data_IF_812623993682
#
_entry.id   IF_812623993682
#
_cell.length_a   1.000
_cell.length_b   1.000
_cell.length_c   1.000
_cell.angle_alpha   90.00
_cell.angle_beta   90.00
_cell.angle_gamma   90.00
#
_symmetry.space_group_name_H-M   'P 1'
#
loop_
_entity.id
_entity.type
_entity.pdbx_description
1 polymer ?
#
# COMPACT_ATOMS: atom_id res chain seq x y z
N UNK A 1 -16.75 -12.18 -14.91
CA UNK A 1 -15.77 -11.98 -15.94
C UNK A 1 -15.66 -10.37 -15.77
N UNK A 2 -14.68 -10.12 -15.24
CA UNK A 2 -14.15 -8.49 -15.59
C UNK A 2 -13.50 -8.63 -16.32
N UNK A 3 -13.76 -7.55 -17.67
CA UNK A 3 -13.13 -7.17 -19.08
C UNK A 3 -11.56 -6.38 -18.80
N UNK A 4 -10.63 -7.11 -19.10
CA UNK A 4 -9.40 -6.13 -18.71
C UNK A 4 -9.55 -4.96 -19.53
N UNK A 5 -9.20 -3.98 -18.92
CA UNK A 5 -8.97 -2.77 -19.42
C UNK A 5 -7.99 -2.80 -20.91
N UNK A 6 -7.78 -2.77 -22.06
CA UNK A 6 -7.21 -2.45 -23.22
C UNK A 6 -6.23 -1.82 -22.74
N UNK A 7 -4.73 -1.90 -22.40
CA UNK A 7 -3.75 -0.89 -22.20
C UNK A 7 -3.27 -0.28 -23.65
N UNK A 8 -3.89 0.72 -23.73
CA UNK A 8 -3.77 1.95 -25.27
C UNK A 8 -2.19 2.12 -24.93
N UNK A 9 -1.59 1.04 -25.27
CA UNK A 9 0.06 1.33 -26.06
C UNK A 9 0.25 2.62 -26.68
N UNK A 10 0.03 4.18 -26.11
CA UNK A 10 0.43 5.39 -26.62
C UNK A 10 1.83 4.90 -27.33
N UNK A 11 1.62 5.00 -29.22
CA UNK A 11 2.95 5.62 -29.65
C UNK A 11 4.09 6.61 -29.36
N UNK A 12 4.57 6.65 -28.31
CA UNK A 12 5.54 7.62 -27.61
C UNK A 12 6.43 8.04 -28.62
N UNK A 13 6.47 9.20 -28.69
CA UNK A 13 7.36 9.89 -30.28
C UNK A 13 9.30 9.28 -30.26
N UNK A 14 9.78 7.89 -30.66
CA UNK A 14 11.40 7.73 -30.38
C UNK A 14 12.53 8.83 -30.16
N UNK A 15 11.83 10.13 -30.04
CA UNK A 15 13.17 10.83 -29.57
C UNK A 15 13.53 10.70 -28.17
N UNK A 16 12.61 10.35 -27.09
CA UNK A 16 13.15 10.05 -25.82
C UNK A 16 13.94 8.99 -25.35
N UNK A 17 13.47 7.99 -26.41
CA UNK A 17 14.95 6.60 -25.96
C UNK A 17 16.05 6.53 -26.34
N UNK A 18 16.14 7.75 -27.03
CA UNK A 18 17.96 8.17 -27.17
C UNK A 18 18.82 8.63 -26.56
N UNK A 19 18.30 9.52 -25.77
CA UNK A 19 18.62 10.08 -24.35
C UNK A 19 19.21 9.35 -23.36
N UNK A 20 20.36 9.61 -22.98
CA UNK A 20 21.09 9.18 -21.97
C UNK A 20 20.48 9.85 -20.52
N UNK A 21 20.14 9.29 -19.79
CA UNK A 21 19.61 9.82 -18.68
C UNK A 21 20.86 9.89 -17.24
N UNK A 22 21.27 10.74 -16.67
CA UNK A 22 22.23 10.92 -15.81
C UNK A 22 21.50 10.72 -14.35
N UNK A 23 21.43 9.53 -13.80
CA UNK A 23 21.12 9.56 -12.93
C UNK A 23 22.38 9.42 -11.65
N UNK A 24 23.35 8.62 -12.00
CA UNK A 24 24.36 8.47 -11.25
C UNK A 24 24.52 9.38 -9.92
N UNK A 25 24.18 9.44 -8.37
CA UNK A 25 24.88 10.03 -7.37
C UNK A 25 23.28 10.95 -6.83
N UNK A 26 22.33 10.97 -7.66
CA UNK A 26 21.27 12.00 -7.51
C UNK A 26 20.05 11.51 -6.35
N UNK A 27 20.01 12.10 -5.99
CA UNK A 27 18.55 11.71 -5.41
C UNK A 27 17.00 12.07 -5.47
N UNK A 28 16.17 11.03 -5.10
CA UNK A 28 15.19 11.60 -5.99
C UNK A 28 14.29 11.29 -4.18
N UNK A 29 12.62 12.27 -4.76
CA UNK A 29 11.66 12.24 -3.95
C UNK A 29 10.37 12.83 -4.93
N UNK A 30 9.40 12.24 -4.34
CA UNK A 30 8.09 12.09 -5.08
C UNK A 30 6.59 11.74 -4.23
N UNK A 31 5.69 11.63 -5.10
CA UNK A 31 4.58 11.36 -4.80
C UNK A 31 3.81 9.85 -5.85
N UNK A 32 3.34 9.24 -4.88
CA UNK A 32 3.20 7.94 -5.23
C UNK A 32 1.89 7.74 -5.37
N UNK A 33 1.21 7.30 -6.13
CA UNK A 33 -0.24 6.26 -6.46
C UNK A 33 -0.31 4.97 -6.70
N UNK A 34 -1.04 3.90 -6.00
CA UNK A 34 -0.98 2.76 -6.23
C UNK A 34 -2.94 2.26 -5.74
N UNK A 35 -3.37 1.29 -6.86
CA UNK A 35 -4.19 0.73 -7.35
C UNK A 35 -3.98 -0.92 -6.41
N UNK A 36 -4.57 -1.43 -5.37
CA UNK A 36 -4.60 -2.46 -4.39
C UNK A 36 -5.39 -3.13 -4.77
N UNK A 37 -5.15 -4.91 -5.22
CA UNK A 37 -6.45 -5.45 -5.33
C UNK A 37 -6.99 -5.87 -3.96
N UNK A 38 -8.20 -5.78 -3.94
CA UNK A 38 -9.36 -6.52 -2.79
C UNK A 38 -8.52 -8.26 -2.85
N UNK A 39 -8.89 -8.64 -1.84
CA UNK A 39 -8.45 -9.57 -1.22
C UNK A 39 -9.45 -10.70 -0.29
N UNK A 40 -9.63 -11.60 -1.13
CA UNK A 40 -10.50 -12.96 0.49
C UNK A 40 -9.84 -13.56 1.10
N UNK A 41 -9.68 -13.73 2.68
CA UNK A 41 -9.03 -15.06 2.83
C UNK A 41 -10.45 -15.66 3.69
N UNK A 42 -9.63 -17.06 4.07
CA UNK A 42 -10.37 -17.82 4.68
C UNK A 42 -9.63 -18.31 6.09
N UNK A 43 -11.02 -17.88 7.06
CA UNK A 43 -9.99 -18.16 8.76
C UNK A 43 -10.47 -19.45 9.21
N UNK A 44 -9.71 -20.05 9.92
CA UNK A 44 -10.34 -20.84 11.19
C UNK A 44 -11.52 -20.45 11.63
N UNK A 45 -11.96 -21.93 11.14
CA UNK A 45 -13.36 -22.23 12.01
C UNK A 45 -14.38 -21.95 11.22
N UNK A 46 -14.81 -21.77 9.61
CA UNK A 46 -15.55 -20.79 9.00
C UNK A 46 -15.48 -19.12 9.23
N UNK A 47 -14.66 -18.63 9.52
CA UNK A 47 -14.29 -16.92 9.29
C UNK A 47 -14.07 -16.82 8.27
N UNK A 48 -14.28 -15.73 7.55
CA UNK A 48 -13.80 -15.00 6.17
C UNK A 48 -13.56 -13.93 6.42
N UNK A 49 -12.73 -13.00 6.03
CA UNK A 49 -12.34 -11.64 5.60
C UNK A 49 -12.31 -11.16 4.51
N UNK A 50 -13.01 -10.10 3.74
CA UNK A 50 -13.11 -9.76 2.59
C UNK A 50 -12.27 -8.69 2.45
N UNK A 51 -11.45 -8.25 2.33
CA UNK A 51 -11.07 -5.98 1.64
C UNK A 51 -11.52 -6.27 0.52
N UNK A 52 -11.97 -4.98 0.82
CA UNK A 52 -11.80 -4.38 -0.66
C UNK A 52 -10.75 -3.92 -1.47
N UNK A 53 -10.82 -3.59 -2.57
CA UNK A 53 -9.91 -2.91 -3.53
C UNK A 53 -9.66 -1.30 -3.45
N UNK A 54 -8.51 -1.01 -3.09
CA UNK A 54 -8.73 0.60 -2.78
C UNK A 54 -7.41 1.04 -3.32
N UNK A 55 -7.57 2.22 -3.81
CA UNK A 55 -6.85 3.35 -4.04
C UNK A 55 -5.83 3.93 -2.73
N UNK A 56 -3.94 3.42 -2.47
CA UNK A 56 -3.41 3.91 -1.25
C UNK A 56 -2.42 5.11 -2.51
N UNK A 57 -2.03 6.58 -1.55
CA UNK A 57 -1.35 7.75 -1.79
C UNK A 57 -0.11 7.57 -1.37
N UNK A 58 0.89 8.08 -1.59
CA UNK A 58 1.98 8.30 -0.40
C UNK A 58 3.40 9.05 -1.25
N UNK A 59 4.17 8.99 -0.47
CA UNK A 59 5.26 9.65 -0.60
C UNK A 59 6.75 8.75 -0.71
N UNK A 60 7.57 9.15 -1.68
CA UNK A 60 8.83 7.99 -1.12
C UNK A 60 10.24 9.00 -1.71
N UNK A 61 11.22 8.69 -0.83
CA UNK A 61 12.31 9.03 -1.42
C UNK A 61 13.60 7.63 -1.40
N UNK A 62 14.92 8.49 -2.53
CA UNK A 62 15.57 7.37 -2.58
C UNK A 62 16.70 7.96 -3.71
N UNK A 63 17.87 7.49 -3.31
CA UNK A 63 19.32 7.25 -3.96
C UNK A 63 19.95 6.54 -5.08
N UNK A 64 20.31 7.25 -6.21
CA UNK A 64 20.34 6.53 -7.13
C UNK A 64 21.73 6.57 -7.61
N UNK A 65 22.56 4.99 -7.19
CA UNK A 65 24.07 4.66 -6.96
C UNK A 65 25.14 4.89 -7.83
N UNK A 66 24.03 4.38 -8.96
CA UNK A 66 24.71 4.57 -10.61
C UNK A 66 23.46 4.28 -11.68
N UNK A 67 23.88 4.57 -12.81
CA UNK A 67 22.11 4.56 -14.06
C UNK A 67 21.51 3.33 -13.49
N UNK A 68 22.03 2.14 -13.31
CA UNK A 68 21.39 0.86 -12.15
C UNK A 68 20.52 0.89 -11.28
N UNK A 69 21.15 0.98 -10.48
CA UNK A 69 20.89 0.61 -9.38
C UNK A 69 20.58 1.88 -8.37
N UNK A 70 19.18 1.76 -7.63
CA UNK A 70 18.67 2.67 -6.45
C UNK A 70 18.03 2.09 -5.71
N UNK A 71 18.06 2.25 -4.51
CA UNK A 71 17.45 2.01 -2.92
C UNK A 71 16.41 3.78 -2.83
N UNK A 72 15.34 3.15 -2.19
CA UNK A 72 14.25 3.64 -1.87
C UNK A 72 13.77 3.22 -0.58
N UNK A 73 13.40 4.82 -0.23
CA UNK A 73 11.99 4.24 1.31
C UNK A 73 10.65 4.87 0.68
N UNK A 74 9.57 4.14 1.30
CA UNK A 74 8.61 4.73 0.57
C UNK A 74 7.83 4.91 2.08
N UNK A 75 7.05 5.86 1.82
CA UNK A 75 5.56 5.56 3.03
C UNK A 75 4.03 5.93 2.08
N UNK A 76 3.11 5.19 2.59
CA UNK A 76 2.01 5.41 2.00
C UNK A 76 0.73 4.91 2.84
N UNK A 77 -0.40 5.28 2.42
CA UNK A 77 -1.72 5.14 3.01
C UNK A 77 -3.12 4.75 2.34
N UNK A 78 -3.54 3.78 3.20
CA UNK A 78 -5.29 4.08 2.10
C UNK A 78 -5.79 3.40 3.48
N UNK A 79 -7.53 3.23 2.92
CA UNK A 79 -8.66 3.23 4.15
C UNK A 79 -9.62 2.36 3.52
N UNK A 80 -9.08 0.98 3.26
CA UNK A 80 -10.05 -0.17 2.46
C UNK A 80 -11.14 -0.59 3.30
N UNK A 81 -12.27 -0.67 2.49
CA UNK A 81 -13.31 -1.43 3.15
C UNK A 81 -13.24 -2.56 3.53
N UNK A 82 -13.68 -2.90 4.31
CA UNK A 82 -13.66 -4.74 5.15
C UNK A 82 -15.24 -5.32 5.51
N UNK A 83 -15.24 -6.49 5.03
CA UNK A 83 -16.60 -7.48 5.69
C UNK A 83 -15.57 -8.60 6.25
N UNK A 84 -15.88 -8.28 7.41
CA UNK A 84 -15.72 -9.98 8.76
C UNK A 84 -16.55 -10.98 8.64
N UNK A 85 -16.94 -12.18 8.33
CA UNK A 85 -17.75 -13.11 8.72
C UNK A 85 -17.99 -14.00 9.81
N UNK A 86 -17.85 -14.61 10.91
CA UNK A 86 -17.77 -14.90 12.11
C UNK A 86 -18.64 -16.14 12.76
N UNK A 87 -18.50 -17.23 12.68
CA UNK A 87 -19.70 -17.98 13.32
C UNK A 87 -19.20 -17.81 14.99
N UNK A 88 -20.58 -17.22 15.63
CA UNK A 88 -20.50 -17.48 17.04
C UNK A 88 -20.54 -18.32 17.80
N UNK A 89 -20.37 -19.58 17.44
CA UNK A 89 -19.91 -21.06 18.39
C UNK A 89 -18.45 -20.83 18.83
N UNK A 90 -18.22 -19.52 18.66
CA UNK A 90 -17.03 -19.28 18.94
C UNK A 90 -16.88 -18.64 20.79
N UNK A 91 -18.27 -18.47 20.73
CA UNK A 91 -18.92 -18.04 22.15
C UNK A 91 -19.45 -19.01 23.05
N UNK A 92 -19.22 -19.49 24.45
CA UNK A 92 -19.97 -20.21 24.98
C UNK A 92 -21.48 -19.53 25.34
N UNK A 93 -22.50 -20.62 24.85
CA UNK A 93 -23.68 -19.90 25.41
C UNK A 93 -24.58 -19.61 23.80
N UNK A 94 -24.22 -19.58 23.39
CA UNK A 94 -25.14 -18.74 21.69
C UNK A 94 -25.20 -20.08 21.14
N UNK A 95 -26.65 -19.94 20.06
CA UNK A 95 -27.01 -20.65 19.43
C UNK A 95 -25.98 -21.08 18.13
N UNK A 96 -25.77 -22.49 17.85
CA UNK A 96 -25.13 -22.90 16.60
C UNK A 96 -25.34 -22.59 15.76
N UNK A 97 -25.38 -21.55 14.46
CA UNK A 97 -25.74 -21.26 13.35
C UNK A 97 -26.04 -19.73 13.06
N UNK A 98 -25.52 -18.88 14.15
CA UNK A 98 -25.05 -17.61 14.11
C UNK A 98 -23.80 -17.01 13.72
N UNK A 99 -23.96 -16.27 12.15
CA UNK A 99 -23.07 -15.68 11.97
C UNK A 99 -22.96 -14.37 11.94
N UNK A 100 -22.15 -13.56 12.42
CA UNK A 100 -21.87 -12.34 12.90
C UNK A 100 -21.17 -11.91 11.48
N UNK A 101 -21.79 -10.50 10.67
CA UNK A 101 -21.24 -10.19 9.85
C UNK A 101 -20.77 -8.61 10.30
N UNK A 102 -19.26 -8.15 10.13
CA UNK A 102 -18.92 -6.85 10.50
C UNK A 102 -18.57 -6.34 9.63
N UNK A 103 -19.32 -4.68 8.81
CA UNK A 103 -18.99 -3.93 8.06
C UNK A 103 -18.04 -3.18 8.94
N UNK A 104 -16.64 -2.87 8.27
CA UNK A 104 -15.61 -1.74 9.22
C UNK A 104 -14.72 -1.30 8.06
N UNK A 105 -14.13 -0.14 8.25
CA UNK A 105 -12.97 0.45 7.60
C UNK A 105 -11.61 -0.04 8.13
N UNK A 106 -10.55 -0.22 7.41
CA UNK A 106 -9.08 -0.61 8.19
C UNK A 106 -8.02 1.12 7.53
N UNK A 107 -7.41 1.36 8.44
CA UNK A 107 -6.85 2.52 8.37
C UNK A 107 -5.41 1.53 7.94
N UNK A 108 -4.62 1.72 7.21
CA UNK A 108 -3.28 1.01 6.58
C UNK A 108 -2.40 2.09 6.38
N UNK A 109 -1.28 1.57 6.89
CA UNK A 109 0.15 2.62 6.55
C UNK A 109 1.03 1.75 5.94
N UNK A 110 1.49 1.63 4.90
CA UNK A 110 2.79 1.31 4.45
C UNK A 110 4.23 1.97 4.72
N UNK A 111 5.16 1.07 5.26
CA UNK A 111 6.49 1.57 5.17
C UNK A 111 7.39 0.78 4.47
N UNK A 112 8.04 1.03 3.27
CA UNK A 112 8.37 -0.26 2.52
C UNK A 112 10.03 0.24 2.15
N UNK A 113 11.08 -0.43 2.38
CA UNK A 113 12.24 0.16 1.87
C UNK A 113 12.70 -1.22 0.08
N UNK A 114 12.50 -0.46 -0.73
CA UNK A 114 12.98 -1.35 -2.19
C UNK A 114 14.48 -1.12 -2.61
N UNK A 115 14.77 -2.15 -3.40
CA UNK A 115 15.68 -1.82 -4.45
C UNK A 115 15.60 -2.14 -5.70
N UNK A 116 15.51 -0.95 -6.65
CA UNK A 116 15.07 -0.75 -8.09
C UNK A 116 16.40 -0.84 -8.92
N UNK A 117 16.44 -1.96 -10.13
CA UNK A 117 17.71 -2.01 -11.35
C UNK A 117 16.87 -1.73 -12.40
N UNK A 118 17.44 -0.47 -13.03
CA UNK A 118 16.95 -0.43 -14.50
C UNK A 118 17.58 -1.12 -15.18
N UNK A 119 17.67 -1.54 -16.69
CA UNK A 119 18.07 -2.31 -17.40
C UNK A 119 18.66 -1.15 -18.21
N UNK A 120 18.64 -0.07 -18.62
CA UNK A 120 19.26 0.95 -19.46
C UNK A 120 19.54 1.62 -18.73
N UNK A 121 20.79 2.77 -19.29
CA UNK A 121 21.34 4.40 -19.28
C UNK A 121 20.17 4.99 -19.98
N UNK A 122 18.84 4.80 -20.53
CA UNK A 122 18.36 5.59 -21.38
C UNK A 122 17.11 6.06 -20.47
N UNK A 123 16.38 7.51 -21.03
CA UNK A 123 15.94 8.02 -20.87
C UNK A 123 14.24 7.17 -20.36
N UNK A 124 14.10 6.03 -21.13
CA UNK A 124 13.68 5.31 -20.83
C UNK A 124 13.58 3.89 -20.54
N UNK A 125 13.36 3.63 -19.89
CA UNK A 125 14.24 2.01 -19.11
C UNK A 125 12.56 1.10 -18.36
N UNK A 126 12.83 -0.14 -19.19
CA UNK A 126 12.45 -0.91 -17.86
C UNK A 126 13.47 -0.94 -17.23
N UNK A 127 12.42 -1.37 -15.70
CA UNK A 127 12.97 -1.75 -14.44
C UNK A 127 12.18 -3.21 -13.38
N UNK A 128 13.04 -3.56 -12.38
CA UNK A 128 12.75 -4.38 -11.62
C UNK A 128 12.62 -3.50 -10.37
N UNK A 129 11.71 -4.42 -9.26
CA UNK A 129 12.05 -3.91 -7.92
C UNK A 129 11.85 -4.89 -7.23
N UNK A 130 12.31 -4.79 -5.84
CA UNK A 130 12.23 -5.67 -4.94
C UNK A 130 12.27 -5.43 -4.03
N UNK A 131 12.06 -5.42 -2.20
CA UNK A 131 11.60 -4.97 -1.01
C UNK A 131 11.11 -5.47 0.18
N UNK A 132 11.05 -5.28 1.22
CA UNK A 132 10.48 -5.13 2.34
C UNK A 132 9.66 -4.42 3.14
N UNK A 133 9.16 -4.58 3.88
CA UNK A 133 8.43 -3.76 4.58
C UNK A 133 7.41 -3.62 5.87
N UNK A 134 7.12 -2.79 6.34
CA UNK A 134 5.57 -2.86 7.45
C UNK A 134 4.27 -2.71 6.88
N UNK A 135 3.30 -3.21 6.93
CA UNK A 135 1.79 -2.86 6.90
C UNK A 135 1.26 -2.78 8.59
N UNK A 136 1.06 -1.21 8.96
CA UNK A 136 0.20 -1.46 10.17
C UNK A 136 -1.02 -1.23 9.69
N UNK A 137 -1.90 -1.79 10.21
CA UNK A 137 -3.18 -2.23 10.10
C UNK A 137 -3.99 -1.52 11.61
N UNK A 138 -4.93 -0.86 11.35
CA UNK A 138 -6.08 -0.21 12.61
C UNK A 138 -7.33 -0.63 12.15
N UNK A 139 -8.03 -1.46 12.61
CA UNK A 139 -9.44 -1.29 12.39
C UNK A 139 -10.30 -0.08 13.19
N UNK A 140 -11.05 -0.11 13.07
CA UNK A 140 -12.15 1.14 13.38
C UNK A 140 -13.21 0.10 14.65
N UNK A 141 -12.39 -1.15 15.12
CA UNK A 141 -13.39 -2.05 15.74
C UNK A 141 -13.05 -1.53 17.77
N UNK A 142 -13.47 -1.26 18.29
CA UNK A 142 -13.13 -0.60 19.75
C UNK A 142 -12.36 -1.54 20.35
N UNK A 143 -11.18 -1.87 21.06
CA UNK A 143 -10.58 -2.48 22.30
C UNK A 143 -10.61 -2.24 23.34
N UNK A 144 -11.35 -2.83 24.07
CA UNK A 144 -12.01 -2.33 25.39
C UNK A 144 -12.93 -1.60 25.48
N UNK A 145 -12.67 -0.66 27.56
CA UNK A 145 -14.09 0.08 27.55
C UNK A 145 -13.13 1.51 27.29
N UNK A 146 -14.27 2.67 26.74
CA UNK A 146 -14.04 3.60 26.33
C UNK A 146 -13.78 4.53 27.57
N UNK A 147 -12.60 5.38 27.56
CA UNK A 147 -12.13 5.86 28.41
C UNK A 147 -12.61 8.03 28.07
N UNK A 148 -13.14 8.45 29.43
CA UNK A 148 -13.34 9.89 28.75
C UNK A 148 -12.35 10.57 29.39
N UNK A 149 -12.20 11.28 28.33
CA UNK A 149 -11.12 12.92 28.36
C UNK A 149 -11.73 14.03 28.42
N UNK A 150 -11.52 14.71 29.50
CA UNK A 150 -12.00 16.69 29.25
C UNK A 150 -10.59 17.31 29.35
N UNK A 151 -11.00 18.17 27.76
CA UNK A 151 -10.02 19.47 28.55
C UNK A 151 -10.59 20.68 27.75
N UNK A 152 -9.85 21.92 28.27
CA UNK A 152 -10.44 23.42 28.03
C UNK A 152 -9.82 23.92 26.46
N UNK A 153 -11.22 23.79 25.83
CA UNK A 153 -10.97 23.93 24.26
C UNK A 153 -10.57 25.87 24.07
N UNK A 154 -9.95 26.50 23.16
CA UNK A 154 -10.20 28.08 23.10
C UNK A 154 -11.14 28.14 22.92
N UNK A 155 -11.87 27.37 22.21
CA UNK A 155 -13.10 28.00 20.87
C UNK A 155 -14.46 27.71 21.49
N UNK A 156 -14.10 26.57 22.38
CA UNK A 156 -15.48 26.10 22.29
C UNK A 156 -16.07 25.51 23.69
N UNK A 157 -14.70 25.98 24.99
CA UNK A 157 -14.88 26.02 25.99
C UNK A 157 -14.31 24.59 26.99
N UNK A 158 -14.95 23.92 27.81
CA UNK A 158 -14.77 22.92 28.72
C UNK A 158 -15.58 21.54 27.57
N UNK A 159 -15.12 21.16 27.37
CA UNK A 159 -15.39 19.60 26.34
C UNK A 159 -15.29 17.92 26.94
N UNK A 160 -16.13 17.18 26.82
CA UNK A 160 -15.54 15.93 27.23
C UNK A 160 -15.86 15.07 25.69
N UNK A 161 -14.78 14.29 25.53
CA UNK A 161 -15.14 13.22 24.59
C UNK A 161 -14.36 11.82 24.78
N UNK A 162 -15.15 10.73 24.59
CA UNK A 162 -14.81 9.30 24.83
C UNK A 162 -13.95 9.20 23.78
N UNK A 163 -12.52 8.12 24.45
CA UNK A 163 -11.80 7.45 23.74
C UNK A 163 -11.99 6.18 23.33
N UNK A 164 -11.23 5.39 23.00
CA UNK A 164 -11.36 4.25 23.02
C UNK A 164 -10.09 3.65 22.14
N UNK A 165 -9.15 2.60 22.48
CA UNK A 165 -7.86 1.94 21.58
C UNK A 165 -8.95 0.98 20.86
N UNK A 166 -8.25 0.92 19.64
CA UNK A 166 -8.57 0.07 18.70
C UNK A 166 -7.80 -1.16 18.01
N UNK A 167 -8.34 -1.88 17.75
CA UNK A 167 -7.34 -3.45 17.66
C UNK A 167 -6.48 -2.97 16.14
N UNK A 168 -5.05 -2.78 16.71
CA UNK A 168 -4.43 -2.32 15.99
C UNK A 168 -3.19 -3.90 15.65
N UNK A 169 -2.43 -3.59 14.35
CA UNK A 169 -1.57 -4.98 14.09
C UNK A 169 -0.40 -4.27 13.27
N UNK A 170 0.75 -4.52 13.72
CA UNK A 170 2.08 -4.31 11.99
C UNK A 170 2.52 -5.94 11.56
N UNK A 171 2.35 -6.18 10.66
CA UNK A 171 2.95 -7.08 9.95
C UNK A 171 4.09 -6.85 8.80
N UNK A 172 4.81 -7.79 8.83
CA UNK A 172 6.18 -8.30 7.66
C UNK A 172 5.29 -8.35 6.34
N UNK A 173 5.93 -7.59 5.39
CA UNK A 173 5.73 -7.74 4.33
C UNK A 173 6.87 -7.50 3.02
N UNK A 174 6.65 -8.65 2.11
CA UNK A 174 7.79 -8.70 0.89
C UNK A 174 6.94 -7.72 -0.18
N UNK A 175 7.54 -7.07 -0.85
CA UNK A 175 7.15 -6.67 -2.50
C UNK A 175 8.18 -7.27 -3.65
N UNK A 176 7.74 -7.53 -4.89
CA UNK A 176 8.35 -7.82 -6.02
C UNK A 176 7.77 -6.88 -6.95
N UNK A 177 8.32 -6.21 -7.93
CA UNK A 177 7.50 -5.40 -8.90
C UNK A 177 8.43 -5.45 -10.16
N UNK A 178 7.73 -4.92 -11.50
CA UNK A 178 8.31 -5.00 -12.87
C UNK A 178 7.71 -3.36 -13.00
N UNK A 179 8.30 -2.71 -13.97
CA UNK A 179 7.98 -1.60 -14.53
C UNK A 179 8.40 -0.84 -15.33
N UNK A 180 8.29 0.16 -15.88
CA UNK A 180 8.46 1.17 -16.98
C UNK A 180 8.99 2.31 -16.23
N UNK A 181 10.69 3.11 -16.43
CA UNK A 181 10.64 4.43 -15.38
C UNK A 181 10.71 5.08 -17.04
N UNK A 182 10.32 6.52 -16.99
CA UNK A 182 10.60 7.24 -18.11
C UNK A 182 11.32 8.44 -17.05
N UNK A 183 12.83 9.00 -17.36
CA UNK A 183 13.37 10.31 -16.95
C UNK A 183 12.51 11.32 -17.91
N UNK A 184 11.33 11.93 -17.58
CA UNK A 184 11.00 12.88 -18.43
C UNK A 184 11.94 14.36 -18.64
N UNK A 185 12.83 14.94 -18.12
CA UNK A 185 13.70 15.83 -17.84
C UNK A 185 14.53 15.50 -16.97
N UNK A 186 16.06 16.63 -16.75
CA UNK A 186 16.74 16.39 -16.28
C UNK A 186 16.22 16.14 -14.19
N UNK A 187 15.55 16.73 -14.05
CA UNK A 187 14.61 16.72 -12.89
C UNK A 187 13.64 16.37 -12.80
N UNK A 188 12.26 15.64 -13.41
CA UNK A 188 11.18 15.19 -13.40
C UNK A 188 11.57 13.56 -13.52
N UNK A 189 10.69 12.32 -13.09
CA UNK A 189 10.54 11.28 -13.53
C UNK A 189 9.13 10.64 -13.08
N UNK A 190 8.98 9.91 -14.18
CA UNK A 190 7.24 9.37 -14.52
C UNK A 190 8.00 7.73 -13.97
N UNK A 191 6.91 6.99 -13.48
CA UNK A 191 7.50 5.36 -12.99
C UNK A 191 6.01 4.84 -13.05
N UNK A 192 5.53 3.60 -13.82
CA UNK A 192 4.70 3.13 -13.67
C UNK A 192 4.87 1.30 -13.89
N UNK A 193 4.13 0.82 -12.75
CA UNK A 193 4.36 -0.62 -12.01
C UNK A 193 3.46 -1.30 -12.05
N UNK A 194 3.63 -2.75 -12.01
CA UNK A 194 2.65 -3.54 -11.76
C UNK A 194 3.96 -4.60 -10.35
N UNK A 195 2.84 -4.77 -9.70
CA UNK A 195 3.98 -5.41 -8.68
C UNK A 195 2.94 -6.78 -7.67
N UNK A 196 3.42 -7.38 -7.14
CA UNK A 196 3.20 -8.30 -5.75
C UNK A 196 3.40 -7.83 -4.15
N UNK A 197 2.29 -7.64 -3.60
CA UNK A 197 3.13 -7.54 -1.90
C UNK A 197 2.18 -8.79 -1.25
N UNK A 198 3.69 -9.18 -0.82
CA UNK A 198 3.02 -10.68 0.25
C UNK A 198 2.76 -10.06 1.62
N UNK A 199 1.86 -10.11 2.03
CA UNK A 199 1.57 -9.53 3.61
C UNK A 199 1.87 -11.15 4.79
N UNK A 200 3.06 -11.15 5.34
CA UNK A 200 2.50 -12.56 6.33
C UNK A 200 1.55 -11.98 7.61
N UNK A 201 0.33 -12.94 7.71
CA UNK A 201 -0.04 -13.00 8.65
C UNK A 201 0.39 -13.84 9.92
N UNK A 202 0.34 -13.66 10.61
CA UNK A 202 0.75 -14.67 12.04
C UNK A 202 -0.02 -15.71 12.47
N UNK A 203 -1.41 -15.67 11.38
CA UNK A 203 -2.47 -16.62 11.85
C UNK A 203 -3.35 -17.38 10.79
N UNK A 204 -3.09 -16.81 9.78
CA UNK A 204 -4.01 -16.96 8.42
C UNK A 204 -2.98 -17.47 6.96
N UNK A 205 -3.70 -17.54 6.08
CA UNK A 205 -2.48 -18.03 4.77
C UNK A 205 -2.01 -16.12 4.24
N UNK A 206 -0.45 -16.13 3.65
CA UNK A 206 -0.74 -15.57 3.44
C UNK A 206 -1.55 -14.11 2.44
N UNK A 207 -1.62 -13.31 2.92
CA UNK A 207 -2.43 -12.65 1.78
C UNK A 207 -1.67 -11.67 0.82
N UNK A 208 -1.57 -11.99 -0.31
CA UNK A 208 -1.14 -11.74 -1.50
C UNK A 208 -2.07 -10.54 -2.29
N UNK A 209 -1.96 -9.43 -2.47
CA UNK A 209 -2.30 -8.20 -3.29
C UNK A 209 -1.87 -7.67 -4.07
N UNK A 210 -1.85 -7.91 -5.58
CA UNK A 210 -1.54 -7.37 -6.51
C UNK A 210 -1.58 -5.85 -7.07
N UNK A 211 -0.82 -5.10 -7.21
CA UNK A 211 -0.58 -3.57 -6.89
C UNK A 211 -0.03 -2.90 -8.03
N UNK A 212 -0.75 -2.23 -9.04
CA UNK A 212 -0.73 -1.08 -10.01
C UNK A 212 -0.83 0.13 -9.44
N UNK A 213 0.45 0.96 -9.86
CA UNK A 213 1.55 2.08 -9.34
C UNK A 213 1.21 3.11 -10.76
N UNK A 214 1.69 4.69 -10.28
CA UNK A 214 2.05 5.38 -10.82
C UNK A 214 2.80 6.54 -9.60
N UNK A 215 4.49 6.72 -9.84
CA UNK A 215 5.07 7.06 -9.19
C UNK A 215 5.52 8.71 -10.00
N UNK A 216 5.57 10.15 -8.98
CA UNK A 216 5.75 10.99 -10.03
C UNK A 216 6.66 11.49 -9.24
N UNK A 217 8.41 11.70 -9.73
CA UNK A 217 9.40 12.27 -9.16
C UNK A 217 9.99 13.29 -9.53
N UNK A 218 10.75 14.07 -8.29
CA UNK A 218 11.76 15.16 -8.43
C UNK A 218 12.81 14.89 -8.56
N UNK A 219 13.87 15.11 -8.92
CA UNK A 219 15.46 14.04 -9.07
C UNK A 219 16.35 15.44 -9.05
N UNK A 220 17.27 15.54 -7.96
CA UNK A 220 18.34 17.09 -7.69
C UNK A 220 19.65 16.25 -7.13
#
# INVERSE_FOLDING_TARGET
MRTLPLVLLLSLPGVAAAQSADREGTWEAGLKLMDMSGEFVEGQQGASLDVEGELAWGFFGGYNFNEHLALYGEFAYSDPDYVAKFPLDLFPGTPSNTVVTVDAELDVWFTNFKVVYNFLDKALTPYVEAGMGWTSIDSNIQDGPADTGCWWDPWWGYMCASFYDTYANTIESTLYGVGVRWDMSDTSVLKIYYGERDNDLDRAEHLKQEVYGIDFAWKF
#
